data_IF_902891697769
#
_entry.id   IF_902891697769
#
_cell.length_a   1.000
_cell.length_b   1.000
_cell.length_c   1.000
_cell.angle_alpha   90.00
_cell.angle_beta   90.00
_cell.angle_gamma   90.00
#
_symmetry.space_group_name_H-M   'P 1'
#
loop_
_entity.id
_entity.type
_entity.pdbx_description
1 polymer ?
#
# COMPACT_ATOMS: atom_id res chain seq x y z
N UNK A 1 -17.37 -7.19 -0.40
CA UNK A 1 -16.49 -6.50 -1.40
C UNK A 1 -15.34 -6.45 -0.90
N UNK A 2 -14.21 -6.91 -1.57
CA UNK A 2 -12.75 -6.56 -1.00
C UNK A 2 -12.64 -4.99 -1.48
N UNK A 3 -11.94 -4.28 -0.48
CA UNK A 3 -11.75 -2.80 -0.46
C UNK A 3 -10.41 -3.05 -1.99
N UNK A 4 -11.30 -1.71 -2.47
CA UNK A 4 -10.83 -1.34 -4.00
C UNK A 4 -9.35 -0.46 -3.56
N UNK A 5 -8.10 -0.92 -4.90
CA UNK A 5 -6.77 -0.49 -4.27
C UNK A 5 -6.58 0.86 -5.76
N UNK A 6 -6.40 1.81 -5.22
CA UNK A 6 -5.74 2.92 -6.09
C UNK A 6 -4.43 3.21 -7.10
N UNK A 7 -3.73 2.28 -5.72
CA UNK A 7 -2.12 3.05 -6.31
C UNK A 7 -1.36 3.88 -5.85
N UNK A 8 -2.25 5.30 -5.43
CA UNK A 8 -1.99 6.26 -4.84
C UNK A 8 -0.53 6.19 -3.83
N UNK A 9 -1.50 5.34 -2.57
CA UNK A 9 -0.81 5.27 -1.61
C UNK A 9 -0.37 3.56 -1.31
N UNK A 10 1.12 3.58 -1.80
CA UNK A 10 1.62 2.27 -1.68
C UNK A 10 2.23 1.55 -0.21
N UNK A 11 1.73 2.41 0.63
CA UNK A 11 1.58 1.83 2.03
C UNK A 11 0.64 0.55 2.19
N UNK A 12 -0.67 1.21 1.20
CA UNK A 12 -1.72 -0.06 1.35
C UNK A 12 -1.95 -0.96 0.48
N UNK A 13 -0.69 -1.54 -0.04
CA UNK A 13 -0.51 -2.58 -1.32
C UNK A 13 -0.41 -4.04 -0.59
N UNK A 14 0.42 -4.10 1.02
CA UNK A 14 0.55 -5.32 1.53
C UNK A 14 -1.12 -5.56 2.13
N UNK A 15 -1.51 -4.72 2.75
CA UNK A 15 -3.09 -5.33 3.31
C UNK A 15 -4.01 -5.80 2.17
N UNK A 16 -3.48 -4.36 0.74
CA UNK A 16 -4.54 -5.19 -0.34
C UNK A 16 -4.29 -6.29 -0.54
N UNK A 17 -2.63 -6.85 -0.55
CA UNK A 17 -2.34 -7.77 -0.76
C UNK A 17 -2.71 -8.88 -0.61
N UNK A 18 -3.08 -9.28 0.82
CA UNK A 18 -2.99 -10.26 1.84
C UNK A 18 -4.04 -10.25 1.25
N UNK A 19 -4.93 -9.66 1.72
CA UNK A 19 -6.70 -9.89 1.97
C UNK A 19 -7.29 -10.84 0.09
N UNK A 20 -6.91 -9.76 -0.95
CA UNK A 20 -7.12 -10.24 -2.20
C UNK A 20 -6.64 -11.77 -2.62
N UNK A 21 -5.36 -11.51 -1.80
CA UNK A 21 -4.76 -13.52 -1.76
C UNK A 21 -5.34 -14.52 -1.13
N UNK A 22 -5.78 -14.18 0.05
CA UNK A 22 -6.76 -14.55 0.85
C UNK A 22 -8.14 -15.27 0.42
N UNK A 23 -8.65 -14.33 -0.32
CA UNK A 23 -9.61 -14.26 -0.48
C UNK A 23 -10.18 -14.35 -1.87
N UNK A 24 -9.48 -14.28 -3.00
CA UNK A 24 -9.70 -14.64 -4.64
C UNK A 24 -7.85 -15.80 -4.79
N UNK A 25 -7.15 -15.24 -4.91
CA UNK A 25 -6.24 -15.85 -5.62
C UNK A 25 -6.26 -17.18 -4.87
N UNK A 26 -5.58 -17.58 -3.73
CA UNK A 26 -5.59 -19.21 -3.24
C UNK A 26 -6.97 -19.34 -3.10
N UNK A 27 -7.72 -19.13 -3.67
CA UNK A 27 -9.16 -19.76 -3.55
C UNK A 27 -9.59 -20.69 -5.21
N UNK A 28 -9.42 -21.88 -4.81
CA UNK A 28 -9.51 -23.50 -6.08
C UNK A 28 -10.99 -23.25 -6.31
N UNK A 29 -11.77 -22.58 -5.54
CA UNK A 29 -13.06 -22.34 -6.02
C UNK A 29 -13.36 -21.97 -7.46
N UNK A 30 -12.40 -20.87 -7.86
CA UNK A 30 -12.27 -19.60 -9.03
C UNK A 30 -11.70 -19.94 -10.19
N UNK A 31 -12.61 -19.56 -11.15
CA UNK A 31 -11.12 -20.19 -12.34
C UNK A 31 -10.55 -18.26 -12.49
N UNK A 32 -9.60 -18.82 -13.19
CA UNK A 32 -8.61 -17.71 -13.44
C UNK A 32 -8.85 -16.79 -14.05
N UNK A 33 -9.81 -16.60 -15.10
CA UNK A 33 -10.44 -15.58 -15.32
C UNK A 33 -11.25 -14.59 -14.59
N UNK A 34 -11.80 -15.51 -13.34
CA UNK A 34 -13.06 -14.91 -12.27
C UNK A 34 -12.14 -13.88 -11.38
N UNK A 35 -10.79 -14.79 -11.17
CA UNK A 35 -10.23 -13.96 -10.27
C UNK A 35 -9.24 -12.68 -10.86
N UNK A 36 -8.84 -12.56 -12.03
CA UNK A 36 -8.99 -11.83 -13.46
C UNK A 36 -9.76 -10.48 -13.02
N UNK A 37 -10.84 -10.85 -13.54
CA UNK A 37 -12.02 -9.88 -13.90
C UNK A 37 -12.65 -9.31 -12.61
N UNK A 38 -12.15 -10.24 -11.20
CA UNK A 38 -12.05 -9.33 -10.19
C UNK A 38 -11.25 -8.59 -9.82
N UNK A 39 -10.24 -8.91 -9.89
CA UNK A 39 -8.79 -7.57 -9.88
C UNK A 39 -8.64 -6.28 -10.63
N UNK A 40 -9.48 -6.81 -11.62
CA UNK A 40 -9.86 -5.58 -12.40
C UNK A 40 -10.79 -4.84 -11.90
N UNK A 41 -11.61 -4.93 -11.32
CA UNK A 41 -12.96 -4.12 -10.69
C UNK A 41 -12.69 -3.52 -9.38
N UNK A 42 -11.54 -4.21 -8.78
CA UNK A 42 -11.33 -3.58 -7.23
C UNK A 42 -9.86 -2.74 -7.84
N UNK A 43 -8.69 -3.02 -8.46
CA UNK A 43 -7.99 -1.83 -9.14
C UNK A 43 -8.86 -0.81 -9.58
N UNK A 44 -8.09 0.53 -9.14
CA UNK A 44 -8.29 1.69 -9.34
C UNK A 44 -7.16 2.50 -9.53
N UNK A 45 -7.22 3.69 -10.62
CA UNK A 45 -6.62 4.94 -10.70
C UNK A 45 -4.79 4.22 -11.43
N UNK A 46 -3.99 4.50 -10.30
CA UNK A 46 -2.63 3.99 -10.86
C UNK A 46 -2.82 3.02 -11.03
N UNK A 47 -3.37 1.87 -9.84
CA UNK A 47 -3.31 0.21 -10.19
C UNK A 47 -4.04 -0.23 -11.40
N UNK A 48 -5.58 0.53 -11.77
CA UNK A 48 -5.69 -0.11 -13.01
C UNK A 48 -4.79 0.08 -14.28
N UNK A 49 -4.22 1.49 -14.31
CA UNK A 49 -3.74 2.23 -15.27
C UNK A 49 -2.44 0.79 -15.73
N UNK A 50 -2.12 0.34 -14.67
CA UNK A 50 -0.62 -1.11 -14.71
C UNK A 50 -1.05 -2.11 -15.24
N UNK A 51 -2.21 -2.41 -15.23
CA UNK A 51 -2.49 -3.55 -15.83
C UNK A 51 -3.56 -3.24 -16.75
N UNK A 52 -4.10 -2.62 -17.45
CA UNK A 52 -4.78 -1.72 -18.14
C UNK A 52 -4.01 -2.49 -19.56
N UNK A 53 -5.13 -3.14 -20.13
CA UNK A 53 -4.93 -3.73 -21.70
C UNK A 53 -4.46 -4.97 -21.67
N UNK A 54 -4.90 -5.61 -20.30
CA UNK A 54 -4.77 -7.01 -20.51
C UNK A 54 -6.01 -7.43 -20.78
N UNK A 55 -6.35 -8.89 -21.32
CA UNK A 55 -7.40 -9.58 -21.46
C UNK A 55 -7.93 -10.29 -19.98
N UNK A 56 -8.92 -10.42 -19.52
CA UNK A 56 -9.23 -11.45 -18.55
C UNK A 56 -9.33 -12.68 -19.36
N UNK A 57 -8.10 -13.69 -19.25
CA UNK A 57 -7.92 -14.88 -19.64
C UNK A 57 -7.39 -15.94 -18.93
N UNK A 58 -7.07 -17.06 -18.38
CA UNK A 58 -6.55 -18.09 -18.10
C UNK A 58 -5.39 -17.63 -18.03
N UNK A 59 -4.61 -17.79 -19.31
CA UNK A 59 -3.32 -17.35 -19.87
C UNK A 59 -2.71 -15.89 -19.22
N UNK A 60 -3.52 -15.34 -19.11
CA UNK A 60 -2.79 -13.66 -18.62
C UNK A 60 -2.98 -13.75 -17.28
N UNK A 61 -3.20 -14.79 -16.71
CA UNK A 61 -3.71 -14.02 -15.20
C UNK A 61 -2.49 -13.89 -14.39
N UNK A 62 -1.41 -14.41 -14.57
CA UNK A 62 -0.13 -14.22 -13.63
C UNK A 62 0.41 -12.82 -13.86
N UNK A 63 0.36 -12.08 -14.94
CA UNK A 63 0.88 -10.82 -15.60
C UNK A 63 -0.18 -9.72 -14.65
N UNK A 64 -1.22 -9.61 -14.17
CA UNK A 64 -1.22 -8.51 -13.95
C UNK A 64 -0.96 -8.65 -12.12
N UNK A 65 -0.82 -10.11 -11.66
CA UNK A 65 -0.30 -9.92 -10.11
C UNK A 65 0.83 -9.50 -10.06
N UNK A 66 2.11 -10.27 -11.24
CA UNK A 66 3.49 -10.25 -11.16
C UNK A 66 3.56 -8.28 -11.42
N UNK A 67 2.73 -7.69 -12.12
CA UNK A 67 3.35 -6.01 -12.05
C UNK A 67 2.56 -5.39 -11.29
N UNK A 68 1.71 -5.46 -10.31
CA UNK A 68 1.22 -5.17 -9.27
C UNK A 68 2.16 -5.36 -8.05
N UNK A 69 2.79 -6.64 -8.18
CA UNK A 69 3.78 -6.71 -7.11
C UNK A 69 4.93 -6.09 -7.62
N UNK A 70 5.84 -5.69 -8.60
CA UNK A 70 6.90 -4.92 -8.95
C UNK A 70 6.40 -3.61 -9.08
N UNK A 71 5.30 -3.05 -9.17
CA UNK A 71 4.99 -1.82 -8.69
C UNK A 71 4.73 -1.36 -7.87
N UNK A 72 4.43 -2.40 -6.78
CA UNK A 72 3.55 -1.73 -5.43
C UNK A 72 3.83 -2.35 -4.43
N UNK A 73 4.51 -3.88 -4.66
CA UNK A 73 5.03 -4.54 -3.36
C UNK A 73 6.06 -4.69 -2.88
N UNK A 74 7.22 -3.53 -3.68
CA UNK A 74 8.59 -3.32 -3.22
C UNK A 74 8.50 -3.04 -2.18
N UNK A 75 8.95 -3.55 -0.57
CA UNK A 75 9.20 -3.21 0.51
C UNK A 75 10.20 -1.82 0.98
N UNK A 76 11.21 -1.84 -0.15
CA UNK A 76 11.77 -0.90 -0.10
C UNK A 76 11.63 0.72 -0.50
N UNK A 77 10.52 0.50 -1.60
CA UNK A 77 9.58 1.53 -1.66
C UNK A 77 8.20 2.12 -0.20
N UNK A 78 8.01 0.76 -0.30
CA UNK A 78 6.86 1.37 0.71
C UNK A 78 7.38 1.97 2.29
N UNK A 79 8.86 1.35 2.09
CA UNK A 79 9.98 1.96 3.67
C UNK A 79 9.89 3.38 3.07
N UNK A 80 10.31 3.85 2.14
CA UNK A 80 10.69 4.69 1.53
C UNK A 80 9.86 5.79 1.18
N UNK A 81 8.43 5.39 1.36
CA UNK A 81 7.13 6.58 1.10
C UNK A 81 6.76 7.02 2.82
N UNK A 82 6.95 6.06 4.25
CA UNK A 82 6.89 5.96 5.33
C UNK A 82 8.04 7.28 6.04
N UNK A 83 9.49 7.05 5.30
CA UNK A 83 10.50 7.25 5.93
C UNK A 83 10.76 9.19 5.14
N UNK A 84 10.00 9.32 3.57
CA UNK A 84 9.37 10.55 2.92
C UNK A 84 8.51 11.31 4.07
N UNK A 85 7.47 10.56 4.35
CA UNK A 85 6.63 11.20 5.00
C UNK A 85 6.92 11.34 6.80
N UNK A 86 7.90 10.91 7.03
CA UNK A 86 8.24 11.41 8.76
C UNK A 86 9.92 12.50 7.91
N UNK A 87 10.06 12.73 7.09
CA UNK A 87 10.96 13.87 7.07
C UNK A 87 9.99 15.12 6.54
N UNK A 88 9.08 15.07 5.86
CA UNK A 88 8.43 16.18 5.45
C UNK A 88 6.94 16.69 6.14
N UNK A 89 7.54 16.13 7.88
CA UNK A 89 6.41 16.69 8.85
C UNK A 89 6.06 18.27 8.64
N UNK A 90 5.24 18.97 8.97
CA UNK A 90 5.02 20.17 8.61
C UNK A 90 5.09 20.46 10.03
N UNK A 91 6.36 21.61 10.92
CA UNK A 91 6.49 22.13 11.83
C UNK A 91 5.56 22.70 12.70
N UNK A 92 5.26 22.07 14.13
CA UNK A 92 4.07 23.32 14.40
C UNK A 92 4.93 24.03 15.01
N UNK A 93 4.30 26.07 14.72
CA UNK A 93 5.13 27.16 14.64
C UNK A 93 4.46 27.53 16.30
N UNK A 94 3.16 26.65 16.78
CA UNK A 94 2.58 27.99 17.89
C UNK A 94 2.28 26.90 18.71
N UNK A 95 2.68 26.77 20.07
CA UNK A 95 2.30 25.88 21.12
C UNK A 95 0.94 25.83 21.90
N UNK A 96 0.09 26.58 21.20
CA UNK A 96 -1.30 26.74 21.77
C UNK A 96 -1.88 26.05 20.47
N UNK A 97 -1.66 25.67 19.58
CA UNK A 97 -2.41 25.03 18.48
C UNK A 97 -2.57 23.79 18.68
N UNK A 98 -3.22 23.44 19.50
CA UNK A 98 -3.33 21.92 20.03
C UNK A 98 -3.96 20.93 18.55
N UNK A 99 -4.77 21.29 18.01
CA UNK A 99 -5.05 21.01 16.52
C UNK A 99 -3.91 20.50 15.60
N UNK A 100 -3.24 21.65 15.49
CA UNK A 100 -1.76 20.84 14.77
C UNK A 100 -0.72 20.21 15.28
N UNK A 101 -0.51 20.36 16.81
CA UNK A 101 -0.08 19.22 17.18
C UNK A 101 -0.59 17.96 17.43
N UNK A 102 -1.92 17.81 17.53
CA UNK A 102 -2.46 16.12 17.59
C UNK A 102 -2.54 16.09 15.97
N UNK A 103 -2.55 16.40 14.75
CA UNK A 103 -2.05 16.17 13.53
C UNK A 103 -0.60 15.71 13.50
N UNK A 104 0.27 16.58 14.07
CA UNK A 104 1.45 16.16 13.36
C UNK A 104 1.71 14.79 14.77
N UNK A 105 1.17 14.57 15.44
CA UNK A 105 1.80 13.59 16.53
C UNK A 105 0.69 12.19 15.63
N UNK A 106 -0.60 12.15 15.15
CA UNK A 106 -0.97 11.19 14.42
C UNK A 106 -0.16 10.93 12.98
N UNK A 107 0.29 11.92 12.15
CA UNK A 107 0.86 11.65 11.18
C UNK A 107 2.22 11.13 11.51
N UNK A 108 3.09 11.25 12.76
CA UNK A 108 3.45 10.49 13.08
C UNK A 108 3.73 8.61 14.17
N UNK A 109 2.58 8.56 14.12
CA UNK A 109 2.33 7.36 14.96
C UNK A 109 2.02 6.58 13.87
N UNK A 110 1.41 7.26 12.76
CA UNK A 110 0.76 6.29 11.10
C UNK A 110 1.99 5.62 10.49
N UNK A 111 3.09 6.97 10.34
CA UNK A 111 4.37 6.07 9.71
C UNK A 111 5.22 5.47 10.62
N UNK A 112 5.16 5.98 11.69
CA UNK A 112 6.26 4.71 13.08
C UNK A 112 5.30 3.26 12.54
N UNK A 113 3.73 3.19 12.98
CA UNK A 113 3.20 2.00 12.87
C UNK A 113 3.50 1.41 11.79
N UNK A 114 3.06 1.71 10.44
CA UNK A 114 3.46 1.41 9.12
C UNK A 114 4.99 0.49 8.78
N UNK A 115 5.83 1.45 9.56
CA UNK A 115 7.69 1.06 9.26
C UNK A 115 7.82 -0.62 10.20
N UNK A 116 6.82 -0.20 11.42
CA UNK A 116 7.24 -1.47 12.44
C UNK A 116 6.18 -2.40 11.62
N UNK A 117 4.97 -2.89 11.12
CA UNK A 117 4.32 -3.50 10.58
C UNK A 117 4.96 -4.24 9.63
N UNK A 118 5.75 -3.51 8.88
CA UNK A 118 6.61 -4.39 7.66
C UNK A 118 7.75 -4.76 8.24
N UNK A 119 8.05 -4.69 9.51
CA UNK A 119 9.51 -5.41 10.52
C UNK A 119 10.66 -4.18 10.35
N UNK A 120 10.18 -3.14 10.33
CA UNK A 120 11.48 -2.22 10.29
C UNK A 120 11.83 -1.92 11.77
N UNK A 121 12.87 -2.18 12.44
CA UNK A 121 12.99 -1.46 13.99
C UNK A 121 13.44 0.30 13.90
N UNK A 122 12.72 0.65 14.95
CA UNK A 122 12.84 2.06 15.41
C UNK A 122 14.56 2.18 15.38
N UNK A 123 15.03 1.62 15.61
CA UNK A 123 16.89 1.98 15.29
C UNK A 123 16.92 2.27 14.30
N UNK A 124 16.72 2.25 13.18
CA UNK A 124 16.84 2.61 11.55
C UNK A 124 16.36 4.02 11.52
N UNK A 125 15.64 4.39 12.49
CA UNK A 125 15.03 6.07 12.15
C UNK A 125 14.63 6.58 13.51
N UNK A 126 14.90 6.20 14.58
CA UNK A 126 15.06 7.00 15.76
C UNK A 126 15.77 8.27 15.72
N UNK A 127 17.19 8.58 15.10
CA UNK A 127 17.58 9.07 15.02
C UNK A 127 16.69 10.45 14.20
N UNK A 128 16.22 10.30 13.64
CA UNK A 128 15.36 11.29 12.83
C UNK A 128 14.08 11.82 14.02
N UNK A 129 14.21 11.04 14.97
CA UNK A 129 12.86 11.47 16.19
C UNK A 129 13.39 12.48 16.97
N UNK A 130 14.92 12.34 17.20
CA UNK A 130 15.81 13.58 18.37
C UNK A 130 15.57 14.44 17.57
#
# INVERSE_FOLDING_TARGET
>A
MLESFSGKDISNFPRFWDRFKSTVHENSSLYDVDKFSYLKSVDTSYAELAIRGLTPTPENYAKPIKILEDRFGHKELIVDYHMNRLLNLSPVRKSFDVIALKNLYGHLEVNIRGLESIGISPDYYSCLLL
#
